data_IF_592790182551
#
_entry.id   IF_592790182551
#
_cell.length_a   1.000
_cell.length_b   1.000
_cell.length_c   1.000
_cell.angle_alpha   90.00
_cell.angle_beta   90.00
_cell.angle_gamma   90.00
#
_symmetry.space_group_name_H-M   'P 1'
#
loop_
_entity.id
_entity.type
_entity.pdbx_description
1 polymer ?
#
# COMPACT_ATOMS: atom_id res chain seq x y z
N UNK A 1 7.73 4.48 2.91
CA UNK A 1 6.39 5.30 2.95
C UNK A 1 5.17 4.68 2.11
N UNK A 2 4.13 4.63 2.35
CA UNK A 2 2.78 3.76 1.63
C UNK A 2 1.35 4.61 2.42
N UNK A 3 0.68 4.43 1.28
CA UNK A 3 -0.54 4.99 1.44
C UNK A 3 -1.69 4.33 0.94
N UNK A 4 -3.05 4.36 2.14
CA UNK A 4 -4.10 3.71 2.41
C UNK A 4 -5.24 4.76 1.42
N UNK A 5 -5.97 3.95 1.13
CA UNK A 5 -7.32 5.18 0.00
C UNK A 5 -8.71 4.46 -0.13
N UNK A 6 -9.64 5.79 0.85
CA UNK A 6 -10.76 5.20 0.93
C UNK A 6 -11.92 5.99 -0.16
N UNK A 7 -13.20 5.16 -0.28
CA UNK A 7 -14.66 5.99 -1.32
C UNK A 7 -15.44 4.94 -0.29
N UNK A 8 -17.13 5.20 -0.81
CA UNK A 8 -18.29 4.83 -0.39
C UNK A 8 -19.45 5.11 -1.42
N UNK A 9 -20.16 3.69 -1.60
CA UNK A 9 -21.32 4.83 -2.21
C UNK A 9 -22.40 3.14 -2.64
N UNK A 10 -23.84 2.67 -2.38
CA UNK A 10 -23.80 1.84 -2.67
C UNK A 10 -24.68 1.21 -3.57
N UNK A 11 -24.76 -0.24 -4.17
CA UNK A 11 -25.00 -1.18 -5.02
C UNK A 11 -24.38 -2.52 -5.67
N UNK A 12 -25.16 -3.14 -5.35
CA UNK A 12 -23.86 -4.35 -5.63
C UNK A 12 -23.45 -4.60 -7.76
N UNK A 13 -22.35 -4.26 -7.89
CA UNK A 13 -21.41 -4.12 -9.58
C UNK A 13 -21.33 -4.82 -10.11
N UNK A 14 -21.59 -5.55 -11.38
CA UNK A 14 -20.52 -6.69 -12.03
C UNK A 14 -19.87 -7.05 -11.57
N UNK A 15 -18.68 -5.96 -10.81
CA UNK A 15 -17.65 -6.56 -9.96
C UNK A 15 -17.47 -7.25 -8.90
N UNK A 16 -18.74 -6.93 -8.24
CA UNK A 16 -19.17 -8.14 -6.96
C UNK A 16 -19.57 -9.46 -7.04
N UNK A 17 -20.15 -9.54 -7.94
CA UNK A 17 -20.40 -10.85 -8.83
C UNK A 17 -18.91 -11.48 -9.37
N UNK A 18 -18.25 -10.51 -10.34
CA UNK A 18 -16.98 -11.27 -10.77
C UNK A 18 -16.02 -11.26 -9.48
N UNK A 19 -15.89 -10.71 -8.49
CA UNK A 19 -15.12 -10.37 -7.24
C UNK A 19 -13.52 -9.72 -7.93
N UNK A 20 -13.60 -8.88 -8.79
CA UNK A 20 -12.90 -8.11 -9.59
C UNK A 20 -11.80 -7.16 -8.49
N UNK A 21 -10.52 -8.14 -7.74
CA UNK A 21 -9.96 -7.28 -7.26
C UNK A 21 -9.32 -5.63 -7.52
N UNK A 22 -9.09 -5.54 -9.05
CA UNK A 22 -8.34 -4.37 -9.76
C UNK A 22 -9.69 -3.04 -9.54
N UNK A 23 -10.73 -3.59 -9.58
CA UNK A 23 -11.83 -2.79 -9.71
C UNK A 23 -12.71 -1.96 -7.75
N UNK A 24 -12.27 -0.84 -8.28
CA UNK A 24 -13.03 0.06 -6.97
C UNK A 24 -14.23 0.27 -6.98
N UNK A 25 -14.97 -0.71 -7.51
CA UNK A 25 -16.41 -0.25 -8.18
C UNK A 25 -17.01 -1.91 -7.28
N UNK A 26 -16.44 -2.62 -6.35
CA UNK A 26 -16.77 -3.78 -5.49
C UNK A 26 -16.65 -2.94 -4.48
N UNK A 27 -17.32 -3.95 -3.48
CA UNK A 27 -17.47 -3.59 -1.90
C UNK A 27 -17.35 -2.06 -1.36
N UNK A 28 -18.71 -1.63 -2.02
CA UNK A 28 -18.15 -0.11 -1.61
C UNK A 28 -18.94 0.17 -0.65
N UNK A 29 -19.54 -0.31 0.22
CA UNK A 29 -19.72 -0.29 1.84
C UNK A 29 -18.37 -1.03 2.68
N UNK A 30 -17.48 -1.13 1.94
CA UNK A 30 -15.96 -1.52 2.96
C UNK A 30 -15.48 -0.07 2.67
N UNK A 31 -13.99 -0.13 3.49
CA UNK A 31 -12.95 0.47 3.13
C UNK A 31 -12.05 -0.44 2.15
N UNK A 32 -11.35 0.02 1.18
CA UNK A 32 -10.51 -0.81 0.38
C UNK A 32 -9.40 -0.33 0.48
N UNK A 33 -8.13 -1.28 0.31
CA UNK A 33 -6.64 -0.25 0.46
C UNK A 33 -6.14 -0.85 -0.45
N UNK A 34 -4.82 -0.24 -1.23
CA UNK A 34 -3.98 -0.31 -2.10
C UNK A 34 -2.88 -1.58 -2.01
N UNK A 35 -2.77 -2.07 -2.33
CA UNK A 35 -1.80 -3.20 -2.74
C UNK A 35 -0.87 -3.25 -3.94
N UNK A 36 0.24 -3.24 -3.87
CA UNK A 36 0.76 -3.41 -5.14
C UNK A 36 2.00 -4.55 -5.14
N UNK A 37 2.28 -5.49 -5.64
CA UNK A 37 3.21 -6.37 -6.10
C UNK A 37 4.30 -5.75 -6.25
N UNK A 38 5.34 -6.16 -4.93
CA UNK A 38 6.80 -5.69 -5.12
C UNK A 38 7.92 -6.78 -4.88
N UNK A 39 8.93 -6.50 -5.14
CA UNK A 39 9.94 -7.46 -5.27
C UNK A 39 10.73 -6.88 -3.64
N UNK A 40 10.65 -7.93 -2.85
CA UNK A 40 11.44 -7.41 -1.91
C UNK A 40 12.78 -8.65 -1.68
N UNK A 41 14.04 -8.48 -1.88
CA UNK A 41 15.33 -9.90 -2.40
C UNK A 41 14.57 -10.33 -3.26
N UNK A 42 14.68 -11.81 -3.42
CA UNK A 42 14.12 -12.39 -4.25
C UNK A 42 13.35 -13.24 -4.64
N UNK A 43 12.15 -12.64 -3.47
CA UNK A 43 10.79 -12.85 -3.90
C UNK A 43 9.79 -11.43 -3.80
N UNK A 44 8.67 -11.85 -4.51
CA UNK A 44 7.42 -11.11 -5.01
C UNK A 44 6.34 -11.25 -3.76
N UNK A 45 5.86 -9.92 -3.24
CA UNK A 45 4.95 -9.87 -1.95
C UNK A 45 4.00 -8.90 -1.89
N UNK A 46 2.96 -8.97 -1.98
CA UNK A 46 2.13 -7.91 -1.84
C UNK A 46 1.94 -7.14 -1.15
N UNK A 47 2.14 -5.32 -0.80
CA UNK A 47 2.33 -4.56 0.03
C UNK A 47 2.21 -3.36 0.23
N UNK A 48 1.96 -2.90 0.75
CA UNK A 48 1.35 -0.88 0.36
C UNK A 48 2.52 -0.59 -0.06
N UNK A 49 2.33 0.53 -0.76
CA UNK A 49 3.33 0.78 -1.79
C UNK A 49 4.76 1.70 -1.34
N UNK A 50 5.60 1.15 -1.15
CA UNK A 50 6.62 1.62 -0.62
C UNK A 50 8.03 1.94 -1.27
N UNK A 51 8.83 2.62 -0.91
CA UNK A 51 9.84 2.92 -1.80
C UNK A 51 11.20 3.61 -0.37
N UNK A 52 11.91 3.68 -0.88
CA UNK A 52 13.52 4.26 -0.30
C UNK A 52 13.43 6.00 -0.06
N UNK A 53 13.54 6.29 1.34
CA UNK A 53 13.59 8.22 0.94
C UNK A 53 14.82 8.36 0.21
N UNK A 54 14.95 9.17 -0.60
CA UNK A 54 16.05 9.85 -1.27
C UNK A 54 16.53 11.52 -0.22
N UNK A 55 17.82 11.90 -0.49
CA UNK A 55 18.46 13.28 0.21
C UNK A 55 17.27 14.15 -0.79
N UNK A 56 17.13 15.09 0.61
CA UNK A 56 16.35 16.49 0.88
C UNK A 56 15.45 16.58 0.47
N UNK A 57 14.45 15.29 0.52
CA UNK A 57 12.98 14.76 0.88
C UNK A 57 12.08 14.81 2.00
N UNK A 58 11.19 15.23 2.68
CA UNK A 58 10.29 15.20 3.65
C UNK A 58 10.22 13.31 3.75
N UNK A 59 9.71 12.36 4.25
CA UNK A 59 8.60 11.70 4.51
C UNK A 59 7.62 11.21 3.87
N UNK A 60 6.53 12.66 4.06
CA UNK A 60 5.67 12.89 3.24
C UNK A 60 5.91 12.97 2.06
N UNK A 61 7.10 13.52 1.50
CA UNK A 61 7.14 13.64 -0.30
C UNK A 61 7.65 12.48 -0.66
N UNK A 62 8.63 12.00 0.21
CA UNK A 62 8.86 10.22 -0.59
C UNK A 62 7.42 9.60 -0.80
N UNK A 63 6.30 9.80 0.29
CA UNK A 63 5.03 8.77 0.05
C UNK A 63 4.56 9.36 -1.76
N UNK A 64 4.43 10.43 -1.40
CA UNK A 64 3.90 11.09 -2.73
C UNK A 64 4.64 10.67 -3.83
N UNK A 65 5.74 10.78 -3.92
CA UNK A 65 6.52 10.25 -4.43
C UNK A 65 6.23 9.02 -5.15
N UNK A 66 6.33 8.41 -3.75
CA UNK A 66 6.49 6.53 -4.37
C UNK A 66 4.97 6.32 -4.94
N UNK A 67 4.16 6.70 -4.51
CA UNK A 67 2.97 6.73 -4.82
C UNK A 67 2.81 6.63 -6.31
N UNK A 68 3.26 7.55 -6.78
CA UNK A 68 3.42 7.92 -8.29
C UNK A 68 4.31 7.15 -9.47
N UNK A 69 5.26 6.74 -8.45
CA UNK A 69 6.29 5.64 -9.14
C UNK A 69 5.65 4.46 -8.78
N UNK A 70 4.79 3.63 -7.75
CA UNK A 70 4.52 2.31 -8.14
C UNK A 70 3.16 2.23 -8.92
N UNK A 71 2.16 3.53 -9.22
CA UNK A 71 0.89 3.65 -9.41
C UNK A 71 0.72 4.71 -10.70
N UNK A 72 1.57 5.06 -11.26
CA UNK A 72 1.69 5.83 -12.08
C UNK A 72 0.89 7.45 -12.15
N UNK A 73 1.15 8.50 -12.58
CA UNK A 73 0.28 9.38 -12.70
C UNK A 73 -1.17 9.59 -12.61
N UNK A 74 -1.62 8.75 -13.20
CA UNK A 74 -3.03 8.49 -13.32
C UNK A 74 -3.90 8.81 -12.32
N UNK A 75 -3.56 8.26 -11.19
CA UNK A 75 -4.07 7.82 -10.09
C UNK A 75 -3.91 9.26 -8.74
N UNK A 76 -4.62 9.61 -8.70
CA UNK A 76 -4.88 10.55 -7.70
C UNK A 76 -4.80 10.27 -5.83
N UNK A 77 -3.79 10.13 -5.21
CA UNK A 77 -3.96 10.40 -4.03
C UNK A 77 -3.94 11.42 -2.79
N UNK A 78 -4.33 11.67 -1.40
CA UNK A 78 -4.61 13.21 -1.21
C UNK A 78 -3.93 12.80 0.51
N UNK A 79 -2.75 12.60 0.66
CA UNK A 79 -1.79 12.78 2.13
C UNK A 79 -2.21 13.13 3.27
N UNK A 80 -2.94 12.57 4.54
CA UNK A 80 -3.42 13.66 5.71
C UNK A 80 -1.80 13.99 6.30
N UNK A 81 -1.24 14.91 7.06
CA UNK A 81 -0.86 15.49 7.53
C UNK A 81 0.64 15.27 6.96
N UNK A 82 1.73 16.05 8.20
CA UNK A 82 3.03 14.97 7.67
C UNK A 82 3.66 14.52 8.82
N UNK A 83 2.90 13.71 9.65
CA UNK A 83 3.59 13.03 10.41
C UNK A 83 3.24 11.20 9.97
N UNK A 84 3.58 10.53 9.95
CA UNK A 84 3.29 8.97 10.17
C UNK A 84 2.46 8.34 10.95
N UNK A 85 1.12 7.77 10.43
CA UNK A 85 0.22 6.89 11.01
C UNK A 85 0.92 5.76 11.92
N UNK A 86 1.81 5.16 11.89
CA UNK A 86 2.65 3.78 11.46
C UNK A 86 3.82 4.01 11.28
N UNK A 87 4.80 2.81 11.58
CA UNK A 87 5.92 2.49 11.12
C UNK A 87 5.94 0.66 11.24
N UNK A 88 6.75 -0.01 10.68
CA UNK A 88 6.69 -1.58 10.40
C UNK A 88 8.18 -1.30 10.07
N UNK A 89 8.95 -2.14 11.10
CA UNK A 89 10.33 -2.69 11.01
C UNK A 89 10.77 -4.44 11.08
N UNK A 90 11.66 -4.34 9.79
CA UNK A 90 11.94 -5.60 10.26
C UNK A 90 13.44 -5.96 9.70
N UNK A 91 14.16 -6.75 9.69
CA UNK A 91 15.57 -7.47 9.91
C UNK A 91 15.82 -7.83 8.53
N UNK A 92 17.25 -7.48 7.83
CA UNK A 92 17.83 -7.81 6.87
C UNK A 92 17.83 -9.77 7.07
N UNK A 93 17.99 -10.62 6.35
CA UNK A 93 18.69 -11.70 6.19
C UNK A 93 19.96 -11.48 6.50
N UNK A 94 20.89 -12.31 6.95
CA UNK A 94 22.09 -12.13 7.71
C UNK A 94 22.98 -11.90 5.88
N UNK A 95 22.53 -12.53 5.33
CA UNK A 95 23.01 -12.82 3.87
C UNK A 95 22.90 -10.26 3.12
N UNK A 96 21.72 -10.42 3.22
CA UNK A 96 21.53 -9.01 2.52
C UNK A 96 22.18 -8.17 4.01
N UNK A 97 22.26 -8.38 5.14
CA UNK A 97 22.81 -7.85 5.93
C UNK A 97 24.36 -7.50 5.92
N UNK A 98 25.15 -8.92 5.83
CA UNK A 98 26.90 -8.84 5.44
C UNK A 98 27.12 -7.79 4.18
N UNK A 99 26.39 -8.23 2.98
CA UNK A 99 26.92 -7.46 2.23
C UNK A 99 26.50 -5.79 1.97
N UNK A 100 25.48 -4.82 2.55
CA UNK A 100 25.17 -3.68 2.65
C UNK A 100 25.27 -3.28 3.76
N UNK A 101 26.01 -3.81 5.29
CA UNK A 101 25.94 -3.53 6.55
C UNK A 101 24.61 -2.89 7.27
N UNK A 102 23.93 -3.29 6.96
CA UNK A 102 22.45 -2.48 7.14
C UNK A 102 22.20 -3.79 8.10
N UNK A 103 21.41 -3.78 9.24
CA UNK A 103 20.48 -4.60 10.27
C UNK A 103 19.48 -4.57 9.55
N UNK A 104 18.37 -4.00 9.05
CA UNK A 104 17.04 -4.10 8.53
C UNK A 104 16.81 -2.72 7.97
N UNK A 105 15.22 -2.36 7.85
CA UNK A 105 14.23 -1.17 7.36
C UNK A 105 13.28 -0.70 8.67
N UNK A 106 13.08 -0.05 8.32
CA UNK A 106 12.00 1.09 8.99
C UNK A 106 11.33 1.43 7.59
N UNK A 107 9.73 0.69 7.56
CA UNK A 107 9.09 1.61 6.72
C UNK A 107 7.75 2.28 7.62
N UNK A 108 7.67 3.95 7.54
CA UNK A 108 6.73 4.51 7.56
C UNK A 108 5.36 4.46 6.82
N UNK A 109 4.64 4.59 7.51
CA UNK A 109 3.13 4.43 6.96
C UNK A 109 2.43 5.20 6.95
N UNK A 110 2.06 5.97 5.98
CA UNK A 110 1.08 7.26 5.97
C UNK A 110 -0.92 6.79 5.00
N UNK A 111 -1.33 7.39 5.90
CA UNK A 111 -2.87 7.83 5.48
C UNK A 111 -2.93 8.52 4.15
N UNK A 112 -3.82 7.84 2.92
CA UNK A 112 -3.90 8.64 2.11
C UNK A 112 -5.46 8.42 2.07
N UNK A 113 -6.00 9.63 1.12
CA UNK A 113 -7.70 9.12 0.60
C UNK A 113 -7.58 9.32 -0.74
N UNK A 114 -8.39 8.59 -1.46
CA UNK A 114 -8.55 7.98 -2.76
C UNK A 114 -9.31 9.55 -3.20
N UNK A 115 -8.34 10.44 -4.08
CA UNK A 115 -9.45 11.27 -4.83
C UNK A 115 -10.33 10.58 -6.26
N UNK A 116 -9.32 10.52 -7.41
CA UNK A 116 -9.69 10.24 -8.19
C UNK A 116 -8.92 9.19 -9.24
N UNK A 117 -8.87 8.58 -10.33
CA UNK A 117 -8.05 8.08 -11.28
C UNK A 117 -8.20 6.67 -11.03
N UNK A 118 -6.86 5.79 -12.32
CA UNK A 118 -6.65 4.75 -11.90
C UNK A 118 -5.28 4.35 -12.59
N UNK A 119 -4.81 2.68 -11.83
CA UNK A 119 -3.64 2.67 -12.30
C UNK A 119 -3.87 1.79 -14.02
N UNK A 120 -3.08 2.54 -14.42
CA UNK A 120 -3.26 2.21 -16.01
C UNK A 120 -2.38 1.52 -16.68
N UNK A 121 -1.29 1.67 -16.35
CA UNK A 121 -0.12 0.68 -16.42
C UNK A 121 -0.45 -1.22 -16.39
N UNK A 122 -0.09 -1.87 -16.87
CA UNK A 122 -0.37 -3.17 -16.88
C UNK A 122 0.16 -3.92 -16.67
N UNK A 123 1.87 -3.51 -16.54
CA UNK A 123 2.73 -3.93 -15.48
C UNK A 123 2.87 -3.60 -14.46
N UNK A 124 1.89 -3.29 -13.81
CA UNK A 124 1.74 -2.84 -12.50
C UNK A 124 0.29 -4.13 -12.13
N UNK A 125 1.14 -4.98 -11.00
CA UNK A 125 -0.08 -6.02 -10.82
C UNK A 125 -0.56 -5.66 -8.81
N UNK A 126 -1.19 -5.07 -8.91
CA UNK A 126 -2.27 -4.55 -7.89
C UNK A 126 -3.26 -4.80 -7.28
N UNK A 127 -4.02 -4.69 -5.99
CA UNK A 127 -5.30 -5.39 -5.98
C UNK A 127 -5.72 -4.19 -4.74
N UNK A 128 -7.07 -3.79 -5.03
CA UNK A 128 -7.71 -3.26 -4.25
C UNK A 128 -8.32 -4.35 -2.61
N UNK A 129 -8.27 -4.17 -1.91
CA UNK A 129 -8.30 -5.31 -0.71
C UNK A 129 -9.12 -4.67 0.64
N UNK A 130 -10.29 -5.62 0.67
CA UNK A 130 -10.99 -4.67 2.07
C UNK A 130 -9.70 -5.83 3.17
N UNK A 131 -10.28 -5.42 4.82
CA UNK A 131 -9.56 -5.27 6.15
C UNK A 131 -9.38 -7.30 5.91
N UNK A 132 -10.36 -7.98 5.76
CA UNK A 132 -10.52 -9.35 5.61
C UNK A 132 -9.39 -9.91 4.80
N UNK A 133 -9.64 -9.32 3.28
CA UNK A 133 -8.74 -9.73 2.34
C UNK A 133 -7.12 -9.43 2.39
N UNK A 134 -7.15 -8.63 3.08
CA UNK A 134 -5.81 -7.74 4.00
C UNK A 134 -4.72 -9.21 4.57
N UNK A 135 -5.83 -9.90 5.46
CA UNK A 135 -5.19 -10.43 6.18
C UNK A 135 -4.61 -12.03 5.29
N UNK A 136 -5.32 -11.95 4.59
CA UNK A 136 -4.88 -13.52 3.72
C UNK A 136 -3.53 -13.01 2.64
N UNK A 137 -3.52 -11.67 2.13
CA UNK A 137 -2.72 -11.50 0.89
C UNK A 137 -0.96 -10.98 1.80
N UNK A 138 -1.28 -9.76 3.47
CA UNK A 138 -0.06 -9.73 3.21
C UNK A 138 0.62 -10.81 4.17
N UNK A 139 1.95 -10.31 4.17
CA UNK A 139 2.75 -11.43 4.85
C UNK A 139 2.60 -11.40 6.86
N UNK A 140 2.04 -12.60 7.19
CA UNK A 140 1.68 -12.26 9.29
C UNK A 140 2.40 -11.06 9.80
N UNK A 141 3.31 -10.73 9.76
CA UNK A 141 4.16 -10.08 10.77
C UNK A 141 3.31 -8.57 10.12
N UNK A 142 3.56 -8.43 8.26
CA UNK A 142 3.35 -6.89 8.05
C UNK A 142 2.15 -7.09 8.45
N UNK A 143 0.87 -7.95 7.81
CA UNK A 143 -0.94 -7.58 8.52
C UNK A 143 -0.90 -7.28 9.84
N UNK A 144 -0.24 -7.91 10.70
CA UNK A 144 -0.54 -7.12 11.81
C UNK A 144 -0.32 -6.08 11.75
N UNK A 145 0.64 -5.22 11.40
CA UNK A 145 1.30 -3.83 11.47
C UNK A 145 0.37 -3.03 11.17
N UNK A 146 -0.25 -3.35 9.57
CA UNK A 146 -1.15 -2.63 8.87
C UNK A 146 -2.51 -2.47 9.72
N UNK A 147 -2.71 -3.68 9.61
CA UNK A 147 -4.42 -3.64 10.35
C UNK A 147 -4.48 -2.83 11.35
N UNK A 148 -3.64 -2.36 12.45
CA UNK A 148 -3.93 -1.42 13.75
C UNK A 148 -4.01 -0.01 13.13
N UNK A 149 -3.79 0.05 12.22
CA UNK A 149 -3.97 1.31 11.52
C UNK A 149 -5.37 1.89 10.64
N UNK A 150 -5.64 0.28 10.01
CA UNK A 150 -7.31 0.76 9.29
C UNK A 150 -8.29 1.04 10.73
N UNK A 151 -9.02 2.10 10.39
CA UNK A 151 -10.57 2.61 10.86
C UNK A 151 -11.12 1.15 10.90
N UNK A 152 -11.84 0.88 11.90
CA UNK A 152 -13.26 -0.05 12.44
C UNK A 152 -13.98 0.27 11.41
N UNK A 153 -14.80 -0.78 10.30
CA UNK A 153 -16.18 -0.06 10.07
C UNK A 153 -16.76 -1.07 10.87
#
# INVERSE_FOLDING_TARGET
>A
MSAILHKQMSAPRDADIKNDMKSLKRKLDRHLVLVVNQQLGDKKHYLLPQGTLQDGETLRQAAERVLKQCCGSDLSAQIYGNAPCGFYKYKYPKSTSEITGLTGAKVFIYFARYLNGQITDRKVDFKWLDRIELKTHLPVPYNSSVTQLLIDE
#
